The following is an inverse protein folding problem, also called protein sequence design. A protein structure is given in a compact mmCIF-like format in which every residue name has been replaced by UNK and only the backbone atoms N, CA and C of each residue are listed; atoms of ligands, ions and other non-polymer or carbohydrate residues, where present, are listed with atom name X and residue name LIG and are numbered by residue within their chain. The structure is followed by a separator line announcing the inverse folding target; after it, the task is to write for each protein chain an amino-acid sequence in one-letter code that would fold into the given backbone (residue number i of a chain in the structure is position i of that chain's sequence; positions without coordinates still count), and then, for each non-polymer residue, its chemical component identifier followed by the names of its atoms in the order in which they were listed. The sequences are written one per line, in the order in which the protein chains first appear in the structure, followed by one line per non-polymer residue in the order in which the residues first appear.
data_IF_018510616304
#
_entry.id   IF_018510616304
#
_cell.length_a   1.000
_cell.length_b   1.000
_cell.length_c   1.000
_cell.angle_alpha   90.00
_cell.angle_beta   90.00
_cell.angle_gamma   90.00
#
_symmetry.space_group_name_H-M   'P 1'
#
loop_
_entity.id
_entity.type
_entity.pdbx_description
1 polymer ?
#
# COMPACT_ATOMS: atom_id res chain seq x y z
N UNK A 1 12.21 1.95 12.71
CA UNK A 1 10.93 1.36 12.42
C UNK A 1 10.87 1.82 11.13
N UNK A 2 10.61 1.09 10.35
CA UNK A 2 10.34 1.69 8.99
C UNK A 2 8.19 0.94 8.75
N UNK A 3 8.07 -0.03 8.84
CA UNK A 3 6.85 -0.91 8.65
C UNK A 3 7.14 -2.37 9.45
N UNK A 4 6.17 -2.74 9.60
CA UNK A 4 5.60 -4.44 10.15
C UNK A 4 4.56 -4.85 9.58
N UNK A 5 4.80 -5.80 9.30
CA UNK A 5 3.82 -7.15 8.05
C UNK A 5 3.11 -7.82 9.66
N UNK A 6 2.27 -8.76 9.79
CA UNK A 6 1.62 -9.02 10.28
C UNK A 6 2.72 -10.60 10.09
N UNK A 7 3.06 -11.22 10.87
CA UNK A 7 4.13 -12.62 11.52
C UNK A 7 3.61 -13.79 10.66
N UNK A 8 2.30 -13.69 10.46
CA UNK A 8 1.22 -15.09 9.88
C UNK A 8 1.48 -15.20 8.24
N UNK A 9 1.61 -13.76 7.62
CA UNK A 9 1.82 -13.55 5.74
C UNK A 9 3.31 -14.06 5.62
N UNK A 10 2.87 -15.20 4.32
CA UNK A 10 4.21 -15.24 3.65
C UNK A 10 4.21 -13.91 2.05
N UNK A 11 5.05 -13.04 1.90
CA UNK A 11 5.12 -12.77 1.06
C UNK A 11 6.12 -13.10 -0.11
N UNK A 12 5.66 -13.34 -1.25
CA UNK A 12 6.06 -14.01 -2.28
C UNK A 12 5.71 -13.84 -3.46
N UNK A 13 6.17 -12.65 -4.26
CA UNK A 13 6.05 -12.05 -5.85
C UNK A 13 4.82 -11.03 -5.22
N UNK A 14 4.35 -10.58 -4.31
CA UNK A 14 3.29 -9.58 -3.71
C UNK A 14 4.04 -8.14 -4.86
N UNK A 15 2.65 -7.61 -4.76
CA UNK A 15 3.04 -5.70 -4.81
C UNK A 15 2.41 -5.12 -3.81
N UNK A 16 3.15 -4.19 -3.73
CA UNK A 16 2.92 -2.63 -3.33
C UNK A 16 2.44 -1.33 -4.13
N UNK A 17 1.42 -0.84 -3.96
CA UNK A 17 1.06 0.44 -4.50
C UNK A 17 0.75 1.38 -3.62
N UNK A 18 0.80 2.65 -4.46
CA UNK A 18 0.01 4.13 -3.14
C UNK A 18 -1.65 3.74 -3.52
N UNK A 19 -2.04 3.96 -2.42
CA UNK A 19 -3.18 4.60 -3.10
C UNK A 19 -3.40 6.22 -3.10
N UNK A 20 -4.01 6.81 -3.46
CA UNK A 20 -4.01 8.30 -3.57
C UNK A 20 -5.35 8.60 -3.45
N UNK A 21 -5.42 9.94 -2.73
CA UNK A 21 -6.92 10.12 -1.93
C UNK A 21 -7.22 11.10 -3.12
N UNK A 22 -7.79 11.19 -3.61
CA UNK A 22 -8.25 12.60 -4.36
C UNK A 22 -8.66 13.75 -3.88
N UNK A 23 -9.20 13.52 -2.52
CA UNK A 23 -9.74 14.64 -1.99
C UNK A 23 -8.74 15.23 -0.46
N UNK A 24 -7.27 14.43 -0.86
CA UNK A 24 -6.02 14.91 -0.19
C UNK A 24 -5.18 15.99 -0.77
N UNK A 25 -5.62 17.42 -0.84
CA UNK A 25 -4.87 18.24 -1.83
C UNK A 25 -3.79 18.73 -0.36
N UNK A 26 -3.67 17.71 0.93
CA UNK A 26 -2.82 18.06 1.82
C UNK A 26 -1.84 16.67 2.02
N UNK A 27 -1.61 15.88 0.85
CA UNK A 27 -0.56 14.93 1.47
C UNK A 27 0.95 15.13 1.76
N UNK A 28 1.43 16.54 1.19
CA UNK A 28 1.95 17.19 1.89
C UNK A 28 2.50 18.15 3.08
N UNK A 29 1.25 17.89 3.44
CA UNK A 29 1.22 18.39 4.77
C UNK A 29 1.69 17.70 5.82
N UNK A 30 0.86 16.36 5.85
CA UNK A 30 0.98 15.62 6.74
C UNK A 30 1.81 14.14 6.75
N UNK A 31 2.70 14.37 6.25
CA UNK A 31 4.06 13.10 6.01
C UNK A 31 3.64 12.06 5.76
N UNK A 32 2.53 11.52 5.49
CA UNK A 32 1.68 10.68 5.40
C UNK A 32 1.09 9.81 3.68
N UNK A 33 0.83 8.64 3.85
CA UNK A 33 0.50 7.65 2.68
C UNK A 33 -0.48 6.47 2.95
N UNK A 34 -1.42 5.88 2.00
CA UNK A 34 -1.95 5.33 2.69
C UNK A 34 -1.03 3.91 1.06
N UNK A 35 -0.91 2.68 1.41
CA UNK A 35 -0.35 1.30 0.93
C UNK A 35 -1.39 0.54 0.76
N UNK A 36 -1.66 0.17 -0.49
CA UNK A 36 -1.78 -1.03 -0.14
C UNK A 36 -1.27 -1.85 -0.38
N UNK A 37 -1.15 -3.46 -0.26
CA UNK A 37 -0.14 -4.57 -0.34
C UNK A 37 -1.23 -5.77 -0.89
N UNK A 38 -1.17 -6.36 -2.03
CA UNK A 38 -1.50 -7.69 -2.36
C UNK A 38 -0.75 -8.77 -2.67
N UNK A 39 -0.94 -10.00 -2.02
CA UNK A 39 -0.56 -11.33 -2.87
C UNK A 39 -1.57 -12.04 -3.43
N UNK A 40 -0.69 -13.45 -4.05
CA UNK A 40 -1.92 -14.05 -4.07
C UNK A 40 -0.65 -15.37 -4.56
N UNK A 41 -0.23 -16.36 -4.14
CA UNK A 41 0.46 -17.32 -4.11
C UNK A 41 -0.69 -18.70 -3.89
N UNK A 42 -0.27 -19.78 -4.73
CA UNK A 42 -1.04 -20.65 -4.94
C UNK A 42 -1.83 -21.78 -3.43
N UNK A 43 -0.52 -21.54 -2.90
CA UNK A 43 -0.60 -23.08 -1.66
C UNK A 43 -0.25 -21.75 -0.33
N UNK A 44 -0.66 -20.59 -0.01
CA UNK A 44 -0.76 -19.70 1.04
C UNK A 44 -2.09 -18.87 0.64
N UNK A 45 -2.76 -18.53 2.39
CA UNK A 45 -3.26 -17.75 2.56
C UNK A 45 -3.65 -16.45 1.94
N UNK A 46 -4.37 -16.15 0.67
CA UNK A 46 -4.79 -14.44 0.42
C UNK A 46 -4.60 -13.71 1.36
N UNK A 47 -4.11 -12.67 1.43
CA UNK A 47 -3.58 -11.40 2.10
C UNK A 47 -3.68 -10.04 0.99
N UNK A 48 -5.15 -9.30 1.34
CA UNK A 48 -4.80 -7.85 1.08
C UNK A 48 -4.73 -7.09 1.84
N UNK A 49 -3.80 -6.17 2.30
CA UNK A 49 -3.24 -5.53 3.80
C UNK A 49 -3.31 -4.05 3.10
N UNK A 50 -3.34 -3.52 4.08
CA UNK A 50 -3.49 -2.09 3.90
C UNK A 50 -2.37 -1.28 5.04
N UNK A 51 -2.08 -0.03 4.73
CA UNK A 51 -0.79 0.45 5.73
C UNK A 51 -0.94 2.07 5.32
N UNK A 52 -1.41 2.99 6.54
CA UNK A 52 -1.04 4.16 7.02
C UNK A 52 0.39 4.45 7.10
N UNK A 53 1.38 4.57 6.31
CA UNK A 53 2.70 5.12 6.62
C UNK A 53 2.53 6.07 6.60
N UNK A 54 3.58 6.90 7.95
CA UNK A 54 4.19 7.88 8.54
C UNK A 54 5.22 8.01 7.74
N UNK A 55 6.12 9.08 7.25
CA UNK A 55 7.37 9.28 6.67
C UNK A 55 8.24 9.13 8.31
N UNK A 56 9.04 8.42 8.30
CA UNK A 56 9.89 8.32 9.39
C UNK A 56 11.59 9.21 9.38
N UNK A 57 11.12 9.69 7.56
CA UNK A 57 12.50 10.45 7.45
C UNK A 57 12.38 11.69 7.77
N UNK A 58 11.79 12.02 8.25
CA UNK A 58 11.76 13.69 8.37
C UNK A 58 13.05 14.24 9.54
N UNK A 59 13.79 15.18 8.18
CA UNK A 59 15.00 15.40 8.49
C UNK A 59 14.77 17.01 8.94
N UNK A 60 15.13 17.37 10.30
CA UNK A 60 15.27 18.49 11.06
C UNK A 60 15.58 19.86 9.80
N UNK A 61 15.26 19.73 8.53
CA UNK A 61 16.08 20.51 7.83
C UNK A 61 15.56 21.86 7.76
N UNK A 62 14.87 22.32 8.66
CA UNK A 62 15.27 24.07 9.10
C UNK A 62 16.20 24.29 9.39
N UNK A 63 17.26 24.64 8.74
CA UNK A 63 18.74 25.44 8.65
C UNK A 63 18.64 26.81 9.49
N UNK A 64 17.03 26.53 9.96
CA UNK A 64 17.42 28.25 10.64
C UNK A 64 18.36 27.76 11.89
N UNK A 65 19.66 28.50 11.81
CA UNK A 65 20.49 28.75 12.52
C UNK A 65 20.05 29.74 13.87
N UNK A 66 19.41 29.37 14.94
CA UNK A 66 18.97 29.47 16.51
C UNK A 66 19.47 28.61 17.28
N UNK A 67 20.45 27.70 17.35
CA UNK A 67 21.05 27.05 18.07
C UNK A 67 20.12 27.33 19.70
N UNK A 68 19.36 27.08 20.20
CA UNK A 68 19.20 26.88 21.65
C UNK A 68 17.56 26.18 21.39
N UNK A 69 17.14 25.25 20.55
CA UNK A 69 16.17 24.62 20.94
C UNK A 69 16.43 23.47 21.46
N UNK A 70 16.22 23.02 22.60
CA UNK A 70 16.37 22.06 23.55
C UNK A 70 16.19 20.55 23.03
N UNK A 71 17.01 19.88 23.37
CA UNK A 71 17.21 18.13 23.16
C UNK A 71 15.58 17.75 23.39
N UNK A 72 15.31 18.41 24.91
CA UNK A 72 14.13 18.10 25.13
C UNK A 72 12.56 18.58 24.41
N UNK A 73 12.47 18.87 23.77
CA UNK A 73 11.33 19.36 22.80
C UNK A 73 11.40 18.13 21.38
N UNK A 74 12.47 17.96 20.98
CA UNK A 74 12.91 17.39 19.92
C UNK A 74 12.30 15.75 20.82
N UNK A 75 12.25 15.14 21.99
CA UNK A 75 11.88 14.08 22.55
C UNK A 75 11.10 13.90 22.83
N UNK A 76 10.53 15.06 23.22
CA UNK A 76 8.98 15.22 23.45
C UNK A 76 8.01 14.95 22.08
N UNK A 77 8.43 15.63 21.28
CA UNK A 77 7.69 15.67 19.84
C UNK A 77 8.22 13.98 19.19
N UNK A 78 9.00 13.15 19.36
CA UNK A 78 9.38 12.15 19.45
C UNK A 78 8.48 11.32 20.01
N UNK A 79 8.42 11.32 21.35
CA UNK A 79 7.61 10.77 22.11
C UNK A 79 6.16 11.14 22.11
N UNK A 80 5.57 11.64 21.10
CA UNK A 80 4.25 12.02 21.47
C UNK A 80 4.06 11.73 19.80
N UNK A 81 5.03 11.91 18.62
CA UNK A 81 4.60 10.75 17.64
C UNK A 81 4.34 9.20 17.36
N UNK A 82 5.32 8.97 18.31
CA UNK A 82 5.47 7.48 18.85
C UNK A 82 4.36 6.94 19.38
N UNK A 83 3.60 8.08 20.59
CA UNK A 83 2.31 7.44 21.43
C UNK A 83 1.01 7.40 20.42
N UNK A 84 0.82 8.02 19.35
CA UNK A 84 -0.13 8.57 18.38
C UNK A 84 0.31 7.24 17.36
N UNK A 85 1.18 6.86 16.66
CA UNK A 85 1.28 5.99 15.93
C UNK A 85 1.34 4.50 16.45
N UNK A 86 1.15 4.21 17.89
CA UNK A 86 0.71 3.18 18.63
C UNK A 86 -0.52 3.23 18.97
N UNK A 87 -1.08 4.20 19.23
CA UNK A 87 -2.73 4.14 19.00
C UNK A 87 -3.64 3.82 17.61
N UNK A 88 -2.32 4.49 16.54
CA UNK A 88 -3.55 4.20 15.08
C UNK A 88 -3.11 3.33 14.31
N UNK A 89 -2.12 2.50 14.94
CA UNK A 89 -1.30 1.13 13.79
C UNK A 89 -0.48 2.15 12.46
N UNK A 90 -0.33 3.05 12.81
CA UNK A 90 0.32 3.38 11.95
C UNK A 90 1.63 2.56 11.30
N UNK A 91 2.58 2.26 10.62
CA UNK A 91 3.37 2.08 9.57
C UNK A 91 3.54 0.51 10.12
N UNK A 92 2.41 -0.02 10.34
CA UNK A 92 1.79 -0.93 10.14
C UNK A 92 1.01 -1.79 9.09
N UNK A 93 1.11 -2.98 8.44
CA UNK A 93 -0.01 -3.71 7.94
C UNK A 93 -0.84 -4.44 8.19
N UNK A 94 -2.28 -3.71 7.80
CA UNK A 94 -3.51 -4.79 8.55
C UNK A 94 -4.07 -5.06 7.43
N UNK A 95 -5.58 -6.09 7.66
CA UNK A 95 -5.94 -6.64 6.51
C UNK A 95 -7.00 -5.53 6.23
N UNK A 96 -7.06 -5.48 5.04
CA UNK A 96 -8.07 -4.72 4.09
C UNK A 96 -9.46 -5.20 4.10
N UNK A 97 -10.82 -4.63 5.44
CA UNK A 97 -11.62 -5.14 5.42
C UNK A 97 -12.92 -4.20 4.49
N UNK A 98 -13.90 -4.32 4.52
CA UNK A 98 -15.30 -3.76 4.53
C UNK A 98 -15.90 -3.24 5.61
N UNK A 99 -16.72 -2.66 5.74
CA UNK A 99 -17.44 -2.00 6.84
C UNK A 99 -17.93 -2.89 7.93
N UNK A 100 -18.34 -4.07 7.51
CA UNK A 100 -18.56 -5.31 8.49
C UNK A 100 -17.52 -6.51 8.94
N UNK A 101 -16.04 -6.19 8.81
CA UNK A 101 -14.82 -6.53 9.03
C UNK A 101 -14.30 -7.36 8.25
N UNK A 102 -15.27 -8.34 6.98
CA UNK A 102 -14.76 -9.30 5.85
C UNK A 102 -13.43 -8.50 5.12
N UNK A 103 -12.82 -9.25 5.44
CA UNK A 103 -11.53 -9.53 4.60
C UNK A 103 -12.00 -9.00 2.83
N UNK A 104 -11.24 -7.94 2.54
CA UNK A 104 -11.30 -7.74 0.91
C UNK A 104 -10.14 -8.41 -0.09
N UNK A 105 -10.45 -9.02 -0.61
CA UNK A 105 -9.09 -10.35 -1.30
C UNK A 105 -9.39 -9.61 -2.82
N UNK A 106 -8.11 -9.11 -3.01
CA UNK A 106 -7.73 -8.98 -4.79
C UNK A 106 -7.24 -9.74 -5.52
N UNK A 107 -8.69 -10.54 -6.67
CA UNK A 107 -8.11 -11.71 -7.63
C UNK A 107 -9.28 -12.90 -7.30
N UNK A 108 -8.95 -13.67 -8.25
CA UNK A 108 -10.38 -14.80 -8.43
C UNK A 108 -9.75 -16.15 -7.34
N UNK A 109 -10.16 -17.48 -7.01
CA UNK A 109 -9.68 -18.69 -6.93
C UNK A 109 -8.83 -19.18 -7.58
N UNK A 110 -8.76 -19.09 -9.20
CA UNK A 110 -8.24 -19.77 -9.81
C UNK A 110 -6.78 -19.00 -10.72
N UNK A 111 -6.44 -17.51 -10.68
CA UNK A 111 -5.48 -16.78 -10.93
C UNK A 111 -4.05 -16.83 -9.81
N UNK A 112 -3.40 -16.62 -11.04
CA UNK A 112 -1.65 -16.62 -10.22
C UNK A 112 -1.13 -15.47 -9.99
N UNK A 113 -1.12 -14.90 -9.31
CA UNK A 113 -0.32 -13.45 -8.73
C UNK A 113 1.36 -13.94 -8.36
N UNK A 114 1.97 -14.47 -8.95
CA UNK A 114 3.16 -14.75 -8.83
C UNK A 114 3.91 -14.09 -9.71
N UNK A 115 4.78 -12.83 -8.97
CA UNK A 115 4.93 -12.00 -9.92
C UNK A 115 4.25 -11.10 -10.03
N UNK A 116 2.91 -10.70 -9.96
CA UNK A 116 2.17 -10.01 -9.72
C UNK A 116 2.77 -8.40 -9.77
N UNK A 117 2.28 -7.49 -10.97
CA UNK A 117 2.32 -6.21 -10.80
C UNK A 117 0.83 -4.99 -10.81
N UNK A 118 0.87 -3.98 -10.17
CA UNK A 118 -0.01 -3.22 -10.09
C UNK A 118 0.39 -1.82 -10.62
N UNK A 119 -0.54 -1.53 -10.76
CA UNK A 119 -0.45 0.53 -11.15
C UNK A 119 -1.48 1.08 -10.61
N UNK A 120 -2.03 2.40 -9.87
CA UNK A 120 -2.92 2.81 -9.68
C UNK A 120 -3.46 4.25 -10.82
N UNK A 121 -4.13 4.13 -11.29
CA UNK A 121 -4.76 5.19 -12.26
C UNK A 121 -5.93 5.49 -12.39
N UNK A 122 -6.58 5.88 -13.61
CA UNK A 122 -7.72 6.61 -14.29
C UNK A 122 -8.16 7.81 -14.06
N UNK A 123 -8.86 8.41 -14.51
CA UNK A 123 -9.61 9.90 -14.29
C UNK A 123 -9.19 10.33 -12.56
N UNK A 124 -9.72 9.38 -11.64
CA UNK A 124 -9.95 9.61 -10.27
C UNK A 124 -9.02 9.15 -9.41
N UNK A 125 -7.81 8.12 -10.05
CA UNK A 125 -7.09 7.36 -9.14
C UNK A 125 -8.09 6.34 -8.68
N UNK A 126 -8.99 5.82 -9.16
CA UNK A 126 -10.02 4.78 -8.63
C UNK A 126 -9.93 3.25 -9.07
N UNK A 127 -8.93 2.96 -10.41
CA UNK A 127 -8.34 2.01 -10.85
C UNK A 127 -7.56 1.33 -10.76
N UNK A 128 -7.01 -0.18 -10.25
CA UNK A 128 -5.81 -0.64 -10.04
C UNK A 128 -5.95 -2.11 -11.27
N UNK A 129 -4.87 -1.38 -12.27
CA UNK A 129 -4.94 -2.33 -13.55
C UNK A 129 -3.46 -3.12 -12.50
N UNK A 130 -4.28 -4.20 -13.07
CA UNK A 130 -3.02 -5.88 -12.34
C UNK A 130 -2.61 -6.48 -13.90
N UNK A 131 -1.38 -6.80 -13.22
CA UNK A 131 -1.20 -7.37 -14.68
C UNK A 131 -0.08 -8.47 -13.57
N UNK A 132 -0.61 -9.57 -14.08
CA UNK A 132 0.13 -11.38 -13.65
C UNK A 132 0.11 -12.13 -14.94
N UNK A 133 0.71 -13.42 -13.90
CA UNK A 133 0.76 -14.56 -15.26
C UNK A 133 -0.03 -14.97 -16.68
N UNK A 134 0.84 -15.25 -17.54
CA UNK A 134 0.31 -15.94 -18.91
C UNK A 134 -0.75 -14.79 -19.62
N UNK A 135 0.10 -13.39 -19.96
CA UNK A 135 -0.07 -12.24 -20.40
C UNK A 135 -1.51 -11.58 -20.11
N UNK A 136 -1.97 -11.25 -18.85
CA UNK A 136 -3.18 -10.87 -18.05
C UNK A 136 -2.82 -10.21 -17.52
N UNK A 137 -4.26 -9.08 -17.66
CA UNK A 137 -4.65 -8.15 -17.00
C UNK A 137 -5.72 -7.59 -16.40
N UNK A 138 -6.25 -7.48 -15.24
CA UNK A 138 -7.17 -7.18 -14.51
C UNK A 138 -7.22 -5.26 -14.10
N UNK A 139 -8.26 -5.33 -14.53
CA UNK A 139 -8.95 -3.47 -13.68
C UNK A 139 -9.59 -4.43 -13.12
N UNK A 140 -9.29 -3.38 -11.60
CA UNK A 140 -10.07 -3.70 -10.28
C UNK A 140 -10.43 -2.17 -9.75
N UNK A 141 -11.78 -1.84 -9.74
CA UNK A 141 -12.21 -0.60 -9.13
C UNK A 141 -12.40 -0.30 -7.79
N UNK A 142 -11.61 0.07 -7.11
CA UNK A 142 -10.92 0.75 -6.03
C UNK A 142 -11.77 1.01 -4.89
N UNK A 143 -12.96 1.61 -5.66
CA UNK A 143 -14.31 2.60 -5.03
C UNK A 143 -15.86 1.28 -4.18
N UNK A 144 -15.13 0.04 -5.70
CA UNK A 144 -16.32 -0.87 -5.19
C UNK A 144 -15.53 -1.99 -4.65
N UNK A 145 -14.28 -2.49 -4.71
CA UNK A 145 -13.56 -3.54 -4.57
C UNK A 145 -14.05 -4.92 -5.48
N UNK A 146 -13.92 -4.41 -6.57
CA UNK A 146 -14.85 -5.28 -7.50
C UNK A 146 -13.74 -5.07 -8.87
N UNK A 147 -13.53 -6.30 -9.29
CA UNK A 147 -12.99 -6.48 -10.75
C UNK A 147 -14.42 -5.91 -11.83
N UNK A 148 -13.99 -4.85 -12.58
CA UNK A 148 -14.89 -4.81 -13.35
C UNK A 148 -14.06 -5.06 -14.72
N UNK A 149 -12.94 -5.55 -15.55
CA UNK A 149 -12.41 -5.69 -16.60
C UNK A 149 -11.53 -6.66 -16.64
N UNK A 150 -11.46 -7.75 -17.58
CA UNK A 150 -10.54 -8.78 -17.44
C UNK A 150 -9.89 -8.97 -18.96
N UNK A 151 -8.75 -8.90 -19.77
CA UNK A 151 -8.24 -9.19 -20.63
C UNK A 151 -6.53 -9.68 -20.86
N UNK A 152 -6.55 -9.63 -22.14
CA UNK A 152 -5.23 -10.55 -22.84
C UNK A 152 -4.10 -9.20 -22.85
N UNK A 153 -3.24 -9.01 -22.77
CA UNK A 153 -2.25 -8.02 -22.99
C UNK A 153 -1.56 -8.48 -24.49
N UNK A 154 -1.87 -7.70 -25.49
CA UNK A 154 -1.28 -8.30 -27.10
C UNK A 154 -0.01 -8.11 -27.05
N UNK A 155 0.32 -9.41 -26.20
CA UNK A 155 2.44 -10.08 -26.13
C UNK A 155 1.88 -11.25 -26.48
N UNK A 156 3.29 -11.57 -26.81
CA UNK A 156 3.27 -13.49 -26.70
C UNK A 156 4.44 -13.66 -25.69
N UNK A 157 5.07 -12.99 -25.04
CA UNK A 157 5.31 -13.14 -24.21
C UNK A 157 4.87 -13.29 -22.41
N UNK A 158 5.33 -13.90 -21.54
CA UNK A 158 4.90 -14.21 -20.27
C UNK A 158 5.65 -13.29 -19.24
N UNK A 159 4.60 -12.27 -18.93
CA UNK A 159 4.73 -11.05 -17.77
C UNK A 159 4.51 -11.56 -16.66
N UNK A 160 5.58 -11.61 -15.37
CA UNK A 160 5.76 -11.29 -14.44
C UNK A 160 7.09 -10.50 -13.99
N UNK A 161 7.19 -9.89 -12.89
CA UNK A 161 8.24 -9.24 -12.33
C UNK A 161 8.65 -8.24 -13.15
N UNK A 162 7.83 -7.80 -14.04
CA UNK A 162 7.93 -6.31 -14.66
C UNK A 162 8.09 -5.29 -13.60
N UNK A 163 8.38 -4.10 -14.58
CA UNK A 163 8.01 -2.62 -13.69
C UNK A 163 6.98 -1.71 -14.24
N UNK A 164 6.49 -1.10 -13.45
CA UNK A 164 5.56 0.34 -14.33
C UNK A 164 6.65 1.38 -14.14
#
# INVERSE_FOLDING_TARGET
FICEYPSDVILNGHCVVKLVDSNSNNDKDNNQITLLSFDRHLYTKKHTLVMKYVSVWNDDNNNDKNQNQNETNKLKKLNEFNQLNKSNNYNQWIPLTDNHNNPIIIGRDQDNYYGVRALVGGVNNNLLFITYAANNISVFDLNTFQIIKNDILPTDDLIRYHCF
#
